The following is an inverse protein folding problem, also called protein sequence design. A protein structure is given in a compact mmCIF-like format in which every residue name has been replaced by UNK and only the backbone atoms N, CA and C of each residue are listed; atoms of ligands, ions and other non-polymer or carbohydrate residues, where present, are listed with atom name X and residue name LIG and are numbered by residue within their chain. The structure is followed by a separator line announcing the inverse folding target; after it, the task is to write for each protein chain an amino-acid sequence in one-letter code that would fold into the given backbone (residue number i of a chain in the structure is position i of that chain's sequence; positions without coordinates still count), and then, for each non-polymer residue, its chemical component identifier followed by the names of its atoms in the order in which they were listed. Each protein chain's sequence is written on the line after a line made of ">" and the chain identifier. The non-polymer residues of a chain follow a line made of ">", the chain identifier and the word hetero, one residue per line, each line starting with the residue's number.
data_IF_885047352415
#
_entry.id   IF_885047352415
#
_cell.length_a   1.000
_cell.length_b   1.000
_cell.length_c   1.000
_cell.angle_alpha   90.00
_cell.angle_beta   90.00
_cell.angle_gamma   90.00
#
_symmetry.space_group_name_H-M   'P 1'
#
loop_
_entity.id
_entity.type
_entity.pdbx_description
1 polymer ?
#
# COMPACT_ATOMS: atom_id res chain seq x y z
N UNK A 1 -3.13 66.98 1.62
CA UNK A 1 -4.72 65.86 2.43
C UNK A 1 -4.63 65.20 1.10
N UNK A 2 -4.49 63.60 0.87
CA UNK A 2 -5.09 62.69 0.37
C UNK A 2 -5.38 61.81 1.48
N UNK A 3 -7.27 61.33 1.13
CA UNK A 3 -7.72 60.70 2.05
C UNK A 3 -7.53 59.03 1.27
N UNK A 4 -7.28 58.33 2.20
CA UNK A 4 -6.70 56.85 1.85
C UNK A 4 -8.88 56.35 2.13
N UNK A 5 -9.24 56.21 1.21
CA UNK A 5 -10.48 55.17 1.15
C UNK A 5 -10.25 53.48 1.68
N UNK A 6 -10.57 53.04 2.48
CA UNK A 6 -10.66 51.99 3.05
C UNK A 6 -11.83 51.36 2.38
N UNK A 7 -11.94 50.26 1.50
CA UNK A 7 -13.02 49.54 0.92
C UNK A 7 -12.75 48.84 1.89
N UNK A 8 -14.13 48.40 3.10
CA UNK A 8 -14.22 47.56 3.78
C UNK A 8 -15.02 45.80 2.69
N UNK A 9 -14.19 44.79 2.30
CA UNK A 9 -14.63 43.49 1.97
C UNK A 9 -15.69 42.95 3.40
N UNK A 10 -16.88 43.61 3.03
CA UNK A 10 -17.66 42.43 3.51
C UNK A 10 -18.24 41.13 3.03
N UNK A 11 -17.06 40.27 4.16
CA UNK A 11 -17.85 38.77 3.35
C UNK A 11 -19.01 38.57 4.27
N UNK A 12 -19.95 38.39 3.42
CA UNK A 12 -21.54 37.98 3.81
C UNK A 12 -21.39 36.46 3.81
N UNK A 13 -21.25 35.96 5.40
CA UNK A 13 -21.28 34.52 5.41
C UNK A 13 -22.74 34.33 5.67
N UNK A 14 -23.29 33.75 4.24
CA UNK A 14 -24.68 33.05 4.21
C UNK A 14 -24.42 31.75 5.00
N UNK A 15 -25.37 32.11 6.11
CA UNK A 15 -26.02 30.56 7.03
C UNK A 15 -26.31 29.37 5.68
N UNK A 16 -25.68 29.00 5.01
CA UNK A 16 -25.69 28.00 4.68
C UNK A 16 -25.99 26.69 5.41
N UNK A 17 -26.59 26.14 6.26
CA UNK A 17 -27.49 24.93 6.62
C UNK A 17 -26.48 23.97 5.78
N UNK A 18 -25.25 23.40 5.66
CA UNK A 18 -24.32 23.14 5.17
C UNK A 18 -24.74 21.35 5.57
N UNK A 19 -25.01 20.72 5.89
CA UNK A 19 -24.89 19.61 6.65
C UNK A 19 -23.03 19.17 6.99
N UNK A 20 -22.37 19.52 7.44
CA UNK A 20 -20.97 19.39 7.43
C UNK A 20 -20.77 17.98 8.09
N UNK A 21 -20.59 17.12 7.79
CA UNK A 21 -20.45 15.72 8.41
C UNK A 21 -18.92 15.32 8.56
N UNK A 22 -18.66 15.80 9.37
CA UNK A 22 -17.33 16.11 9.95
C UNK A 22 -17.01 14.15 10.54
N UNK A 23 -16.46 13.38 10.20
CA UNK A 23 -16.02 11.87 10.71
C UNK A 23 -14.80 11.89 11.35
N UNK A 24 -15.32 11.52 12.90
CA UNK A 24 -13.60 10.71 13.13
C UNK A 24 -14.04 9.07 12.61
N UNK A 25 -12.59 8.94 12.24
CA UNK A 25 -12.70 7.40 11.78
C UNK A 25 -11.58 6.51 11.66
N UNK A 26 -11.38 5.44 11.88
CA UNK A 26 -9.86 4.73 11.98
C UNK A 26 -10.33 3.24 12.20
N UNK A 27 -8.95 2.56 12.25
CA UNK A 27 -8.66 1.16 12.21
C UNK A 27 -7.26 1.05 13.64
N UNK A 28 -7.80 0.52 14.32
CA UNK A 28 -6.61 0.05 15.25
C UNK A 28 -6.34 -1.98 15.02
N UNK A 29 -5.09 -2.20 14.92
CA UNK A 29 -4.77 -3.40 15.07
C UNK A 29 -3.52 -3.72 15.57
N UNK A 30 -3.22 -4.87 16.24
CA UNK A 30 -2.64 -4.95 17.26
C UNK A 30 -2.43 -6.42 17.44
N UNK A 31 -1.06 -7.21 17.90
CA UNK A 31 -1.31 -8.52 17.52
C UNK A 31 0.29 -8.67 18.34
N UNK A 32 0.43 -10.34 18.22
CA UNK A 32 2.07 -10.87 18.77
C UNK A 32 2.15 -11.44 17.34
N UNK A 33 3.51 -11.33 16.72
CA UNK A 33 4.35 -12.42 15.80
C UNK A 33 5.34 -13.22 16.24
N UNK A 34 5.38 -14.62 15.59
CA UNK A 34 6.34 -15.19 15.90
C UNK A 34 7.24 -15.54 14.56
N UNK A 35 8.56 -15.20 14.36
CA UNK A 35 9.27 -15.01 13.34
C UNK A 35 10.61 -15.82 13.25
N UNK A 36 10.44 -17.12 12.27
CA UNK A 36 12.16 -17.59 12.31
C UNK A 36 12.96 -17.31 11.39
N UNK A 37 14.15 -17.66 11.64
CA UNK A 37 15.60 -17.31 10.55
C UNK A 37 15.51 -15.50 10.77
N UNK A 38 15.11 -15.03 11.81
CA UNK A 38 15.48 -13.68 12.08
C UNK A 38 17.05 -13.42 12.11
N UNK A 39 17.81 -12.24 11.34
CA UNK A 39 18.94 -12.10 11.38
C UNK A 39 19.32 -11.71 12.56
N UNK A 40 20.60 -12.13 13.33
CA UNK A 40 21.58 -11.77 14.84
C UNK A 40 22.21 -10.28 14.53
N UNK A 41 22.75 -10.09 15.48
CA UNK A 41 23.35 -9.05 15.67
C UNK A 41 24.78 -9.20 15.36
N UNK A 42 25.09 -11.00 15.25
CA UNK A 42 26.23 -11.03 15.17
C UNK A 42 26.66 -11.23 13.88
N UNK A 43 27.27 -11.20 13.15
CA UNK A 43 27.72 -12.13 11.06
C UNK A 43 27.31 -13.21 11.41
N UNK A 44 26.52 -13.49 10.29
CA UNK A 44 25.51 -15.13 10.15
C UNK A 44 24.97 -15.69 11.25
N UNK A 45 24.82 -14.72 12.32
CA UNK A 45 23.68 -15.29 12.90
C UNK A 45 22.61 -15.27 12.75
N UNK A 46 21.65 -16.21 13.01
CA UNK A 46 20.13 -15.98 12.95
C UNK A 46 19.27 -17.08 14.47
N UNK A 47 18.14 -16.28 14.26
CA UNK A 47 17.05 -16.76 15.36
C UNK A 47 16.01 -16.94 15.36
N UNK A 48 15.28 -16.94 15.78
CA UNK A 48 13.99 -16.78 15.98
C UNK A 48 13.12 -15.44 16.95
N UNK A 49 11.96 -15.33 16.72
CA UNK A 49 12.22 -13.91 17.69
C UNK A 49 10.30 -14.03 17.69
N UNK A 50 9.94 -13.63 19.25
CA UNK A 50 8.74 -13.09 19.49
C UNK A 50 8.68 -11.44 19.83
N UNK A 51 7.49 -11.16 19.24
CA UNK A 51 7.52 -9.45 19.02
C UNK A 51 5.50 -9.31 19.20
N UNK A 52 5.25 -8.23 19.87
CA UNK A 52 4.07 -7.30 20.30
C UNK A 52 4.78 -6.52 18.74
N UNK A 53 3.12 -6.40 18.10
CA UNK A 53 3.31 -5.61 16.61
C UNK A 53 1.90 -5.28 16.46
N UNK A 54 2.11 -3.68 15.63
CA UNK A 54 0.92 -3.11 15.31
C UNK A 54 0.55 -3.02 14.02
N UNK A 55 -0.44 -2.90 13.22
CA UNK A 55 -0.27 -2.86 12.14
C UNK A 55 -0.20 -3.72 11.27
N UNK A 56 -0.25 -5.28 11.51
CA UNK A 56 -0.01 -6.49 10.74
C UNK A 56 -1.37 -6.49 9.02
N UNK A 57 -2.05 -6.38 9.73
CA UNK A 57 -3.81 -6.32 9.19
C UNK A 57 -4.08 -4.86 8.42
N UNK A 58 -3.32 -4.06 7.31
CA UNK A 58 -3.30 -3.15 7.04
C UNK A 58 -3.15 -1.88 7.42
N UNK A 59 -2.12 -1.98 8.72
CA UNK A 59 -1.81 -0.76 9.16
C UNK A 59 -2.69 -0.43 10.41
N UNK A 60 -2.13 0.14 11.78
CA UNK A 60 -3.50 0.94 12.33
C UNK A 60 -3.22 2.71 12.30
N UNK A 61 -4.05 3.46 12.48
CA UNK A 61 -4.25 4.72 11.99
C UNK A 61 -5.43 5.46 12.44
N UNK A 62 -5.69 6.87 12.38
CA UNK A 62 -6.78 7.24 12.80
C UNK A 62 -6.79 8.69 11.84
N UNK A 63 -8.38 9.11 11.65
CA UNK A 63 -8.80 9.57 10.72
C UNK A 63 -9.64 10.60 10.74
N UNK A 64 -9.34 12.02 10.32
CA UNK A 64 -10.35 13.11 10.51
C UNK A 64 -11.26 13.28 8.52
N UNK A 65 -11.94 12.62 8.00
CA UNK A 65 -12.99 13.62 7.12
C UNK A 65 -13.94 14.05 7.39
N UNK A 66 -14.01 15.35 5.99
CA UNK A 66 -15.34 15.77 6.04
C UNK A 66 -15.67 16.10 4.84
N UNK A 67 -16.51 16.72 4.35
CA UNK A 67 -17.73 16.38 2.97
C UNK A 67 -18.71 17.33 2.99
N UNK A 68 -18.82 18.61 2.75
CA UNK A 68 -19.68 19.65 2.45
C UNK A 68 -20.45 19.27 1.00
N UNK A 69 -21.81 19.66 1.05
CA UNK A 69 -22.49 19.22 -0.28
C UNK A 69 -22.83 20.97 -0.89
N UNK A 70 -22.00 20.78 -2.25
CA UNK A 70 -22.20 21.93 -3.16
C UNK A 70 -23.52 22.03 -3.67
N UNK A 71 -24.29 21.74 -4.04
CA UNK A 71 -25.35 21.27 -4.73
C UNK A 71 -25.37 20.39 -6.09
N UNK A 72 -26.50 20.31 -6.52
CA UNK A 72 -26.34 19.77 -7.97
C UNK A 72 -25.97 18.22 -7.80
N UNK A 73 -25.46 18.03 -6.98
CA UNK A 73 -24.84 16.25 -6.85
C UNK A 73 -23.13 16.05 -6.70
N UNK A 74 -22.74 17.57 -6.55
CA UNK A 74 -21.52 18.33 -6.24
C UNK A 74 -21.34 18.13 -4.68
N UNK A 75 -19.57 18.14 -4.57
CA UNK A 75 -19.36 18.22 -2.97
C UNK A 75 -17.84 18.50 -3.25
N UNK A 76 -17.04 19.14 -2.22
CA UNK A 76 -15.61 19.72 -1.76
C UNK A 76 -15.80 18.75 -0.52
N UNK A 77 -14.31 18.39 -0.38
CA UNK A 77 -14.23 17.22 0.76
C UNK A 77 -13.07 17.35 1.26
N UNK A 78 -12.38 16.39 2.82
CA UNK A 78 -10.75 16.59 2.96
C UNK A 78 -10.60 15.04 3.87
N UNK A 79 -9.41 14.68 3.69
CA UNK A 79 -9.15 13.88 4.57
C UNK A 79 -7.76 13.73 5.15
N UNK A 80 -8.05 13.65 5.78
CA UNK A 80 -6.44 13.53 7.35
C UNK A 80 -6.35 12.30 7.69
N UNK A 81 -5.48 11.26 7.87
CA UNK A 81 -4.95 10.56 8.33
C UNK A 81 -3.37 10.00 8.93
N UNK A 82 -3.63 9.71 10.43
CA UNK A 82 -2.66 9.49 10.68
C UNK A 82 -1.97 7.77 11.36
N UNK A 83 -1.12 7.62 10.38
CA UNK A 83 -0.50 5.96 11.09
C UNK A 83 -0.17 5.90 12.80
N UNK A 84 -0.29 5.27 13.02
CA UNK A 84 -0.09 4.84 14.42
C UNK A 84 0.40 3.72 15.15
N UNK A 85 2.03 3.53 15.73
CA UNK A 85 2.22 2.03 16.23
C UNK A 85 1.62 1.86 17.33
N UNK A 86 0.80 1.02 17.71
CA UNK A 86 0.03 0.74 19.30
C UNK A 86 0.73 0.13 20.01
N UNK A 87 2.28 -0.29 19.58
CA UNK A 87 3.13 -0.69 20.48
C UNK A 87 3.73 0.12 21.30
N UNK A 88 3.57 1.58 20.90
CA UNK A 88 5.10 2.35 21.22
C UNK A 88 4.34 3.91 21.55
N UNK A 89 2.85 3.42 20.95
CA UNK A 89 2.12 4.85 21.21
C UNK A 89 2.54 6.02 20.14
N UNK A 90 3.26 5.74 18.93
CA UNK A 90 4.03 6.95 18.38
C UNK A 90 3.06 6.90 16.99
N UNK A 91 3.61 7.90 16.06
CA UNK A 91 3.08 8.05 14.66
C UNK A 91 4.27 6.79 13.75
N UNK A 92 3.95 6.34 13.15
CA UNK A 92 4.45 5.12 12.17
C UNK A 92 5.18 5.93 10.82
N UNK A 93 4.70 7.37 10.76
CA UNK A 93 5.71 7.84 9.95
C UNK A 93 6.95 8.51 9.44
N UNK A 94 7.62 8.04 10.89
CA UNK A 94 8.93 9.02 10.76
C UNK A 94 8.66 10.16 11.33
N UNK A 95 9.78 10.72 11.76
CA UNK A 95 9.73 12.38 11.91
C UNK A 95 8.96 12.57 12.68
N UNK A 96 8.43 14.27 12.04
CA UNK A 96 7.28 15.45 12.90
C UNK A 96 6.22 15.01 11.84
N UNK A 97 6.00 14.25 10.97
CA UNK A 97 5.31 13.86 10.03
C UNK A 97 3.93 13.38 10.62
N UNK A 98 2.80 14.63 11.09
CA UNK A 98 1.47 14.18 12.16
C UNK A 98 0.36 13.21 10.46
N UNK A 99 -0.12 13.38 9.57
CA UNK A 99 -0.80 12.85 8.85
C UNK A 99 -0.33 12.53 7.68
N UNK A 100 0.41 11.08 8.35
CA UNK A 100 1.43 10.15 7.67
C UNK A 100 0.91 9.63 6.29
N UNK A 101 -0.20 9.12 6.48
CA UNK A 101 -0.99 8.57 5.23
C UNK A 101 -2.09 9.02 4.45
N UNK A 102 -2.55 10.02 4.35
CA UNK A 102 -3.46 10.69 3.75
C UNK A 102 -3.37 12.67 4.66
N UNK A 103 -3.48 13.35 3.67
CA UNK A 103 -3.53 15.09 3.96
C UNK A 103 -3.93 15.43 2.62
N UNK A 104 -4.97 15.29 2.48
CA UNK A 104 -5.72 15.74 1.00
C UNK A 104 -7.26 16.68 1.25
N UNK A 105 -7.33 17.58 0.23
CA UNK A 105 -8.42 18.08 0.06
C UNK A 105 -8.98 17.57 -1.86
N UNK A 106 -10.43 17.25 -2.28
CA UNK A 106 -10.79 16.98 -3.04
C UNK A 106 -12.41 17.87 -3.48
N UNK A 107 -12.47 17.61 -4.71
CA UNK A 107 -14.33 18.06 -5.23
C UNK A 107 -14.02 16.77 -6.05
N UNK A 108 -15.45 16.42 -5.69
CA UNK A 108 -16.04 15.54 -7.10
C UNK A 108 -17.62 16.15 -7.24
N UNK A 109 -17.59 15.79 -8.68
CA UNK A 109 -18.77 15.70 -9.07
C UNK A 109 -19.38 14.63 -9.83
N UNK A 110 -20.89 14.58 -9.93
CA UNK A 110 -21.42 13.40 -10.34
C UNK A 110 -21.27 12.80 -11.77
N UNK A 111 -20.86 13.82 -12.38
CA UNK A 111 -20.73 13.49 -13.90
C UNK A 111 -19.67 13.33 -14.68
N UNK A 112 -18.60 13.84 -13.98
CA UNK A 112 -17.05 13.98 -14.46
C UNK A 112 -16.03 13.32 -13.05
N UNK A 113 -16.75 13.05 -11.91
CA UNK A 113 -15.80 12.53 -11.23
C UNK A 113 -14.54 13.28 -10.20
N UNK A 114 -13.91 12.36 -9.76
CA UNK A 114 -13.37 13.51 -8.37
C UNK A 114 -11.83 13.14 -8.83
N UNK A 115 -11.11 14.47 -8.17
CA UNK A 115 -9.92 15.01 -8.32
C UNK A 115 -9.68 15.59 -6.54
N UNK A 116 -8.29 15.26 -6.60
CA UNK A 116 -7.77 15.35 -5.14
C UNK A 116 -6.69 16.21 -5.41
N UNK A 117 -5.85 16.36 -4.26
CA UNK A 117 -4.80 17.31 -3.88
C UNK A 117 -4.11 17.45 -2.12
N UNK A 118 -3.21 16.62 -2.72
CA UNK A 118 -2.03 16.44 -1.55
C UNK A 118 -1.29 15.26 -1.25
N UNK A 119 -1.30 15.10 0.15
CA UNK A 119 -0.41 13.69 0.29
C UNK A 119 -1.69 12.50 0.22
N UNK A 120 -1.23 11.23 -0.42
CA UNK A 120 -2.62 10.40 -0.54
C UNK A 120 -1.84 9.05 -0.85
N UNK A 121 -1.80 7.99 -0.59
CA UNK A 121 -1.55 6.61 -0.62
C UNK A 121 -1.45 6.61 -2.96
N UNK A 122 -0.02 5.39 -2.89
CA UNK A 122 0.00 5.12 -3.77
C UNK A 122 -0.87 4.40 -4.80
N UNK A 123 -0.91 4.24 -5.94
CA UNK A 123 -2.20 3.18 -6.76
C UNK A 123 -1.49 1.90 -5.91
N UNK A 124 -0.51 1.37 -5.94
CA UNK A 124 -0.16 0.39 -5.72
C UNK A 124 -0.71 -0.43 -4.47
N UNK A 125 -1.10 0.59 -3.63
CA UNK A 125 -2.02 0.35 -2.67
C UNK A 125 -2.95 -0.32 -2.80
N UNK A 126 -3.54 0.03 -4.19
CA UNK A 126 -4.93 -0.61 -4.72
C UNK A 126 -5.14 -2.20 -4.71
N UNK A 127 -3.52 -2.71 -4.77
CA UNK A 127 -3.27 -4.10 -5.69
C UNK A 127 -4.40 -5.00 -4.25
N UNK A 128 -4.52 -4.83 -3.28
CA UNK A 128 -4.83 -5.47 -2.17
C UNK A 128 -6.17 -6.08 -2.05
N UNK A 129 -7.12 -5.72 -3.04
CA UNK A 129 -8.07 -6.08 -3.51
C UNK A 129 -8.28 -7.61 -4.70
N UNK A 130 -7.06 -7.22 -4.85
CA UNK A 130 -6.56 -8.62 -5.99
C UNK A 130 -6.05 -9.93 -5.63
N UNK A 131 -6.03 -9.22 -4.10
CA UNK A 131 -5.18 -10.28 -3.30
C UNK A 131 -5.38 -11.29 -2.55
N UNK A 132 -5.33 -12.45 -2.26
CA UNK A 132 -6.28 -13.38 -1.35
C UNK A 132 -5.81 -13.20 0.03
N UNK A 133 -4.84 -13.16 0.50
CA UNK A 133 -4.60 -12.27 1.84
C UNK A 133 -4.70 -10.85 1.98
N UNK A 134 -5.27 -10.26 1.08
CA UNK A 134 -6.07 -8.59 1.26
C UNK A 134 -4.44 -7.65 1.62
N UNK A 135 -4.72 -7.16 3.02
CA UNK A 135 -4.38 -5.98 3.35
C UNK A 135 -3.05 -6.70 4.55
N UNK A 136 -3.09 -8.18 4.54
CA UNK A 136 -2.26 -8.74 5.49
C UNK A 136 -0.82 -8.36 5.31
N UNK A 137 0.12 -8.39 6.06
CA UNK A 137 1.45 -8.15 5.89
C UNK A 137 2.26 -9.58 5.05
N UNK A 138 1.40 -10.74 5.27
CA UNK A 138 1.89 -11.63 4.52
C UNK A 138 1.28 -12.03 3.09
N UNK A 139 1.79 -11.21 2.68
CA UNK A 139 0.71 -11.12 1.15
C UNK A 139 1.45 -10.88 0.15
N UNK A 140 1.29 -10.20 -0.94
CA UNK A 140 2.41 -10.11 -2.40
C UNK A 140 3.19 -8.43 -1.60
N UNK A 141 2.25 -7.92 -1.03
CA UNK A 141 3.69 -6.95 -0.25
C UNK A 141 4.93 -7.36 0.44
N UNK A 142 5.09 -8.64 0.64
CA UNK A 142 6.10 -9.32 1.33
C UNK A 142 7.36 -8.89 0.26
N UNK A 143 6.93 -9.97 -0.57
CA UNK A 143 7.95 -10.13 -1.91
C UNK A 143 8.02 -8.54 -2.87
N UNK A 144 7.20 -7.58 -2.24
CA UNK A 144 7.43 -6.76 -3.32
C UNK A 144 8.43 -5.43 -2.80
N UNK A 145 8.57 -5.78 -1.13
CA UNK A 145 9.36 -5.01 -0.17
C UNK A 145 8.81 -3.92 -0.05
N UNK A 146 7.44 -3.59 -0.51
CA UNK A 146 6.31 -2.67 0.19
C UNK A 146 6.59 -1.39 -0.92
N UNK A 147 7.27 -1.95 -2.26
CA UNK A 147 7.16 -0.77 -3.18
C UNK A 147 5.60 -0.82 -3.79
N UNK A 148 4.38 -1.98 -3.54
CA UNK A 148 3.88 -1.55 -4.07
C UNK A 148 2.26 -0.94 -2.24
N UNK A 149 2.93 -0.45 -1.41
CA UNK A 149 2.35 0.03 -0.33
C UNK A 149 2.65 1.43 0.14
N UNK A 150 3.37 2.45 -0.71
CA UNK A 150 3.82 3.50 -0.52
C UNK A 150 3.03 5.06 -0.44
N UNK A 151 2.98 5.70 -0.09
CA UNK A 151 2.52 6.89 0.03
C UNK A 151 3.17 8.45 -1.04
N UNK A 152 2.66 8.67 -2.11
CA UNK A 152 2.69 10.01 -2.26
C UNK A 152 2.36 11.37 -2.12
N UNK A 153 3.63 11.94 -1.86
CA UNK A 153 3.07 13.78 -1.39
C UNK A 153 3.01 14.30 -2.75
N UNK A 154 2.47 15.37 -2.78
CA UNK A 154 1.89 16.18 -3.47
C UNK A 154 1.18 15.72 -4.65
N UNK A 155 0.60 14.67 -4.24
CA UNK A 155 -0.32 14.38 -5.19
C UNK A 155 -1.83 14.75 -5.98
N UNK A 156 -1.83 14.68 -7.31
CA UNK A 156 -2.76 15.14 -8.29
C UNK A 156 -3.53 13.88 -8.78
N UNK A 157 -4.48 13.71 -8.12
CA UNK A 157 -5.24 12.49 -8.19
C UNK A 157 -6.70 12.42 -8.84
N UNK A 158 -7.21 12.13 -9.90
CA UNK A 158 -7.86 11.99 -10.78
C UNK A 158 -8.70 10.41 -10.80
N UNK A 159 -10.49 10.53 -10.55
CA UNK A 159 -11.29 9.16 -10.74
C UNK A 159 -12.02 9.03 -11.25
N UNK A 160 -12.50 8.92 -12.59
CA UNK A 160 -13.74 8.91 -13.67
C UNK A 160 -14.76 8.33 -12.84
N UNK A 161 -15.88 9.05 -13.07
CA UNK A 161 -17.26 8.10 -12.77
C UNK A 161 -17.44 6.76 -13.26
N UNK A 162 -17.90 6.00 -13.22
CA UNK A 162 -17.77 4.70 -13.52
C UNK A 162 -19.01 4.45 -14.61
N UNK A 163 -18.62 3.70 -15.67
CA UNK A 163 -19.01 3.71 -17.04
C UNK A 163 -19.09 2.08 -17.36
N UNK A 164 -20.32 1.43 -17.53
CA UNK A 164 -20.12 0.02 -17.88
C UNK A 164 -19.68 -1.12 -17.33
N UNK A 165 -19.04 -0.80 -15.50
CA UNK A 165 -18.14 -1.44 -14.95
C UNK A 165 -16.94 -0.89 -15.28
N UNK A 166 -16.54 -0.52 -16.21
CA UNK A 166 -14.88 0.37 -16.26
C UNK A 166 -14.77 2.17 -15.72
N UNK A 167 -13.63 2.18 -14.87
CA UNK A 167 -13.21 2.86 -14.11
C UNK A 167 -12.35 3.52 -14.53
N UNK A 168 -11.57 4.65 -14.75
CA UNK A 168 -9.98 5.15 -15.11
C UNK A 168 -9.52 5.77 -13.84
N UNK A 169 -8.35 5.63 -13.13
CA UNK A 169 -7.51 6.51 -12.15
C UNK A 169 -6.31 6.86 -12.60
N UNK A 170 -6.02 8.13 -12.31
CA UNK A 170 -4.45 8.72 -12.52
C UNK A 170 -4.50 9.75 -11.29
N UNK A 171 -2.87 8.99 -11.01
CA UNK A 171 -2.29 9.89 -9.67
C UNK A 171 -1.17 10.39 -10.81
N UNK A 172 -0.62 11.57 -10.56
CA UNK A 172 1.00 12.51 -10.59
C UNK A 172 1.18 13.25 -9.32
N UNK A 173 2.32 13.02 -9.00
CA UNK A 173 3.17 13.78 -8.60
C UNK A 173 4.49 14.81 -9.12
N UNK A 174 4.57 15.95 -9.30
CA UNK A 174 5.72 16.74 -9.93
C UNK A 174 6.63 16.54 -9.25
N UNK A 175 7.72 16.82 -9.55
CA UNK A 175 9.50 16.95 -8.95
C UNK A 175 9.31 18.48 -8.47
N UNK A 176 9.84 18.21 -7.09
CA UNK A 176 9.30 19.58 -6.60
C UNK A 176 10.78 20.43 -6.71
N UNK A 177 11.78 20.12 -7.24
CA UNK A 177 13.23 20.63 -7.82
C UNK A 177 13.63 21.65 -8.89
N UNK A 178 13.28 22.97 -8.45
CA UNK A 178 13.38 24.14 -9.47
C UNK A 178 14.56 23.47 -10.88
N UNK A 179 13.92 23.67 -11.82
CA UNK A 179 14.41 23.52 -13.53
C UNK A 179 15.12 21.75 -13.47
N UNK A 180 14.66 20.57 -12.29
CA UNK A 180 14.78 19.27 -12.21
C UNK A 180 12.81 18.67 -11.95
N UNK A 181 12.19 18.94 -12.81
CA UNK A 181 11.24 18.62 -12.63
C UNK A 181 10.29 17.08 -12.64
N UNK A 182 11.83 16.20 -13.06
CA UNK A 182 11.32 15.15 -12.87
C UNK A 182 11.89 13.86 -11.57
N UNK A 183 12.98 14.60 -10.95
CA UNK A 183 13.46 14.42 -9.56
C UNK A 183 12.19 14.08 -8.77
N UNK A 184 12.48 12.68 -8.05
CA UNK A 184 11.13 12.38 -7.15
C UNK A 184 9.49 12.30 -7.53
N UNK A 185 9.46 12.68 -8.92
CA UNK A 185 8.53 12.82 -9.57
C UNK A 185 7.88 10.94 -9.69
N UNK A 186 6.05 11.24 -9.04
CA UNK A 186 5.72 10.12 -9.21
C UNK A 186 4.74 9.86 -10.43
N UNK A 187 4.27 8.88 -11.37
CA UNK A 187 3.12 8.51 -12.02
C UNK A 187 2.81 7.39 -12.00
N UNK A 188 1.11 7.63 -12.04
CA UNK A 188 0.30 6.25 -12.18
C UNK A 188 -0.97 6.67 -12.77
N UNK A 189 -1.08 5.52 -13.82
CA UNK A 189 -2.39 5.32 -14.50
C UNK A 189 -3.41 3.61 -14.30
N UNK A 190 -4.36 3.35 -13.43
CA UNK A 190 -5.66 2.33 -13.35
C UNK A 190 -6.38 2.51 -14.46
N UNK A 191 -6.69 1.33 -14.74
CA UNK A 191 -7.71 0.69 -15.87
C UNK A 191 -8.39 -0.07 -14.52
N UNK A 192 -9.56 -0.16 -14.29
CA UNK A 192 -10.61 -1.11 -13.64
C UNK A 192 -11.63 -1.82 -14.12
N UNK A 193 -12.21 -2.59 -13.98
CA UNK A 193 -13.71 -3.47 -14.53
C UNK A 193 -13.66 -3.94 -13.46
N UNK A 194 -15.04 -4.00 -12.62
CA UNK A 194 -15.92 -4.31 -12.05
C UNK A 194 -17.24 -4.88 -12.59
N UNK A 195 -17.82 -6.30 -12.78
CA UNK A 195 -18.50 -7.07 -13.18
C UNK A 195 -19.05 -7.48 -12.10
N UNK A 196 -20.44 -8.52 -12.42
CA UNK A 196 -21.51 -8.93 -11.12
C UNK A 196 -20.27 -10.53 -10.73
N UNK A 197 -19.56 -11.08 -11.68
CA UNK A 197 -18.76 -11.92 -10.94
C UNK A 197 -16.93 -11.89 -11.15
N UNK A 198 -16.59 -11.08 -11.89
CA UNK A 198 -15.13 -10.37 -12.57
C UNK A 198 -14.83 -9.33 -12.47
N UNK A 199 -13.67 -9.59 -11.44
CA UNK A 199 -13.29 -8.00 -11.53
C UNK A 199 -11.72 -7.64 -12.39
N UNK A 200 -11.48 -7.06 -12.76
CA UNK A 200 -10.12 -6.83 -13.24
C UNK A 200 -9.35 -5.48 -13.04
N UNK A 201 -8.32 -5.56 -13.31
CA UNK A 201 -7.11 -4.34 -13.13
C UNK A 201 -5.99 -4.47 -13.81
N UNK A 202 -5.79 -3.49 -14.51
CA UNK A 202 -4.70 -2.79 -14.55
C UNK A 202 -3.63 -1.85 -14.16
N UNK A 203 -2.57 -1.71 -14.12
CA UNK A 203 -2.03 -0.55 -13.76
C UNK A 203 -0.42 -0.26 -14.30
N UNK A 204 -0.16 0.89 -14.49
CA UNK A 204 0.89 1.15 -14.50
C UNK A 204 1.70 2.24 -13.80
N UNK A 205 2.60 2.36 -13.18
CA UNK A 205 3.07 3.85 -12.67
C UNK A 205 4.44 3.27 -12.55
N UNK A 206 5.63 4.47 -12.29
CA UNK A 206 6.32 5.14 -12.54
C UNK A 206 7.06 5.96 -11.15
N UNK A 207 7.76 5.75 -10.76
CA UNK A 207 8.29 6.21 -9.20
C UNK A 207 10.04 6.52 -9.67
N UNK A 208 10.34 7.67 -9.58
CA UNK A 208 11.87 8.44 -9.60
C UNK A 208 11.82 8.56 -8.59
N UNK A 209 13.57 8.42 -8.32
CA UNK A 209 14.67 8.64 -7.08
C UNK A 209 14.89 10.53 -7.33
N UNK A 210 15.37 10.97 -6.07
CA UNK A 210 15.73 12.00 -5.63
C UNK A 210 16.23 12.93 -7.26
N UNK A 211 17.29 11.83 -7.61
CA UNK A 211 18.05 12.31 -9.02
C UNK A 211 17.20 12.34 -10.69
N UNK A 212 16.19 11.52 -9.93
CA UNK A 212 15.34 11.73 -11.64
C UNK A 212 15.24 10.30 -12.20
N UNK A 213 15.92 9.19 -11.47
CA UNK A 213 16.20 7.60 -12.08
C UNK A 213 15.32 6.73 -12.09
N UNK A 214 15.09 5.74 -12.48
CA UNK A 214 14.94 4.50 -11.82
C UNK A 214 15.92 3.79 -11.54
N UNK A 215 16.51 3.76 -10.65
CA UNK A 215 17.83 3.28 -10.45
C UNK A 215 17.46 2.14 -9.21
N UNK A 216 16.30 1.71 -9.00
CA UNK A 216 16.45 0.51 -8.05
C UNK A 216 14.80 -0.24 -8.18
N UNK A 217 14.78 -1.40 -8.32
CA UNK A 217 13.41 -1.86 -8.13
C UNK A 217 12.51 -1.53 -7.69
N UNK A 218 12.54 -1.61 -5.89
CA UNK A 218 11.66 -1.56 -4.90
C UNK A 218 11.65 -0.37 -4.69
N UNK A 219 12.46 0.29 -4.90
CA UNK A 219 12.58 1.82 -4.47
C UNK A 219 12.05 3.26 -5.29
N UNK A 220 12.57 2.76 -6.28
CA UNK A 220 12.63 3.72 -7.62
C UNK A 220 12.93 2.99 -9.21
N UNK A 221 11.27 2.78 -9.68
CA UNK A 221 11.19 1.67 -10.84
C UNK A 221 9.74 2.44 -11.41
N UNK A 222 9.93 1.38 -12.56
CA UNK A 222 8.42 1.71 -13.16
C UNK A 222 7.50 0.33 -13.02
N UNK A 223 6.49 0.05 -12.81
CA UNK A 223 5.90 -1.07 -12.39
C UNK A 223 4.51 -0.91 -13.09
N UNK A 224 4.15 -2.78 -13.82
CA UNK A 224 2.86 -2.62 -14.54
C UNK A 224 2.65 -4.02 -13.69
N UNK A 225 1.04 -3.96 -13.67
CA UNK A 225 0.35 -4.25 -12.91
C UNK A 225 -0.73 -5.14 -13.79
N UNK A 226 -1.50 -6.56 -13.43
CA UNK A 226 -2.48 -7.23 -13.80
C UNK A 226 -2.96 -7.93 -13.00
N UNK A 227 -4.12 -7.37 -12.76
CA UNK A 227 -4.99 -8.38 -11.46
C UNK A 227 -6.42 -8.89 -12.08
N UNK A 228 -6.75 -10.30 -11.44
CA UNK A 228 -8.07 -10.57 -11.73
C UNK A 228 -9.09 -10.86 -9.99
N UNK A 229 -9.88 -10.74 -10.15
CA UNK A 229 -10.74 -11.72 -8.90
C UNK A 229 -11.79 -12.18 -9.62
N UNK A 230 -12.41 -13.46 -9.26
CA UNK A 230 -13.09 -14.31 -10.29
C UNK A 230 -13.78 -14.57 -9.05
N UNK A 231 -15.59 -14.41 -9.15
CA UNK A 231 -16.20 -15.55 -7.68
C UNK A 231 -17.03 -16.45 -8.21
N UNK A 232 -15.92 -17.36 -7.93
CA UNK A 232 -16.69 -18.60 -8.57
C UNK A 232 -17.80 -19.20 -8.12
N UNK A 233 -18.43 -19.48 -6.99
CA UNK A 233 -19.61 -19.20 -5.94
C UNK A 233 -19.72 -18.22 -4.88
N UNK A 234 -21.04 -18.29 -4.56
CA UNK A 234 -21.56 -17.04 -3.34
C UNK A 234 -20.75 -16.91 -2.19
N UNK A 235 -19.65 -18.18 -2.30
CA UNK A 235 -18.79 -18.04 -0.55
C UNK A 235 -16.78 -17.70 -0.98
N UNK A 236 -16.93 -18.40 -2.23
CA UNK A 236 -15.45 -19.05 -3.06
C UNK A 236 -15.14 -17.53 -3.74
N UNK A 237 -14.02 -16.65 -3.74
CA UNK A 237 -13.47 -15.91 -4.75
C UNK A 237 -11.53 -16.22 -4.92
N UNK A 238 -11.48 -16.64 -6.25
CA UNK A 238 -10.23 -16.81 -6.74
C UNK A 238 -9.58 -15.45 -6.86
N UNK A 239 -8.32 -15.32 -7.10
CA UNK A 239 -7.40 -14.01 -7.40
C UNK A 239 -6.19 -14.60 -7.39
N UNK A 240 -5.80 -13.02 -9.18
CA UNK A 240 -4.64 -13.37 -9.21
C UNK A 240 -4.12 -12.07 -9.49
N UNK A 241 -2.65 -11.65 -9.41
CA UNK A 241 -2.09 -10.78 -10.37
C UNK A 241 -0.49 -11.34 -10.52
N UNK A 242 -0.30 -9.94 -10.88
CA UNK A 242 1.07 -10.21 -12.01
C UNK A 242 1.78 -8.92 -11.58
N UNK A 243 3.04 -8.46 -11.41
CA UNK A 243 3.93 -7.39 -11.58
C UNK A 243 5.21 -7.71 -12.37
N UNK A 244 5.50 -7.00 -13.08
CA UNK A 244 6.69 -6.52 -13.55
C UNK A 244 7.18 -5.14 -12.76
N UNK A 245 8.55 -5.35 -12.89
CA UNK A 245 9.14 -4.08 -11.97
C UNK A 245 10.72 -4.19 -12.93
N UNK A 246 10.36 -2.61 -13.50
CA UNK A 246 11.85 -2.34 -14.21
C UNK A 246 12.57 -1.03 -13.49
N UNK A 247 14.19 -1.17 -13.82
CA UNK A 247 14.96 0.14 -13.00
C UNK A 247 16.04 0.51 -14.06
N UNK A 248 15.85 0.67 -15.11
CA UNK A 248 16.71 0.90 -16.19
C UNK A 248 18.04 1.74 -16.19
N UNK A 249 18.11 2.62 -15.26
CA UNK A 249 18.76 3.45 -14.43
C UNK A 249 19.80 2.68 -13.09
N UNK A 250 19.29 1.49 -13.47
CA UNK A 250 20.56 0.31 -12.04
C UNK A 250 21.71 0.66 -12.64
N UNK A 251 22.87 0.68 -11.50
CA UNK A 251 24.42 0.89 -12.38
C UNK A 251 24.56 -0.75 -12.52
N UNK A 252 25.16 -0.72 -13.77
CA UNK A 252 25.83 -1.47 -14.64
C UNK A 252 26.06 -3.02 -13.74
N UNK A 253 25.26 -4.27 -13.73
CA UNK A 253 26.19 -5.17 -13.43
C UNK A 253 24.63 -5.71 -12.00
N UNK A 254 23.84 -4.65 -12.19
CA UNK A 254 23.36 -5.10 -10.87
C UNK A 254 22.03 -5.70 -11.35
N UNK A 255 20.81 -6.10 -10.79
CA UNK A 255 19.67 -6.26 -11.07
C UNK A 255 18.82 -5.25 -11.33
N UNK A 256 18.27 -5.27 -12.50
CA UNK A 256 17.21 -4.06 -13.18
C UNK A 256 15.77 -4.47 -13.53
N UNK A 257 15.59 -5.89 -13.70
CA UNK A 257 13.87 -6.68 -13.62
C UNK A 257 14.10 -7.36 -12.81
N UNK A 258 12.44 -7.45 -12.50
CA UNK A 258 11.82 -8.68 -11.29
C UNK A 258 10.28 -9.38 -12.04
N UNK A 259 10.06 -10.03 -11.91
CA UNK A 259 8.59 -10.43 -12.05
C UNK A 259 7.65 -10.89 -11.09
N UNK A 260 7.05 -10.37 -10.43
CA UNK A 260 6.22 -11.11 -9.50
C UNK A 260 4.24 -11.54 -9.37
N UNK A 261 4.16 -12.47 -9.10
CA UNK A 261 2.88 -13.42 -9.71
C UNK A 261 2.93 -14.23 -8.04
N UNK A 262 1.10 -14.25 -8.48
CA UNK A 262 0.51 -14.89 -7.43
C UNK A 262 -1.05 -15.56 -7.55
N UNK A 263 -1.28 -16.11 -7.17
CA UNK A 263 -2.69 -16.92 -7.17
C UNK A 263 -3.41 -17.24 -5.83
N UNK A 264 -4.04 -17.46 -5.71
CA UNK A 264 -5.03 -17.95 -4.59
C UNK A 264 -6.50 -18.10 -4.09
N UNK A 265 -7.28 -18.09 -3.17
CA UNK A 265 -8.63 -18.32 -2.91
C UNK A 265 -9.02 -17.56 -1.50
N UNK A 266 -10.17 -16.98 -1.47
CA UNK A 266 -10.87 -16.43 -0.55
C UNK A 266 -12.01 -17.58 -0.28
N UNK A 267 -12.47 -18.02 0.91
CA UNK A 267 -13.83 -18.98 1.06
C UNK A 267 -14.34 -18.41 2.76
N UNK A 268 -15.57 -17.82 2.19
CA UNK A 268 -16.37 -17.49 3.30
C UNK A 268 -17.39 -18.71 4.13
N UNK A 269 -16.50 -19.39 5.08
CA UNK A 269 -16.64 -20.51 5.29
C UNK A 269 -17.86 -20.97 6.05
N UNK A 270 -18.23 -20.10 6.99
CA UNK A 270 -19.11 -19.16 7.71
C UNK A 270 -19.93 -17.80 7.71
N UNK A 271 -20.70 -17.35 7.62
CA UNK A 271 -21.00 -16.02 8.30
C UNK A 271 -19.90 -15.71 9.28
N UNK A 272 -19.15 -15.66 9.81
CA UNK A 272 -18.49 -15.26 11.00
C UNK A 272 -16.82 -15.53 10.47
N UNK A 273 -16.50 -16.48 9.75
CA UNK A 273 -15.36 -17.23 9.36
C UNK A 273 -14.79 -17.49 7.87
N UNK A 274 -13.70 -16.46 7.56
CA UNK A 274 -13.01 -15.75 6.07
C UNK A 274 -11.69 -16.84 6.25
N UNK A 275 -11.60 -17.73 5.64
CA UNK A 275 -10.40 -18.36 5.30
C UNK A 275 -9.36 -17.98 4.04
N UNK A 276 -8.61 -17.76 3.95
CA UNK A 276 -7.55 -16.85 2.77
C UNK A 276 -6.33 -18.14 2.59
N UNK A 277 -5.75 -18.46 1.42
CA UNK A 277 -4.85 -19.19 1.33
C UNK A 277 -3.89 -18.38 -0.10
N UNK A 278 -2.88 -17.99 -0.53
CA UNK A 278 -2.05 -17.58 -1.78
C UNK A 278 -0.67 -18.00 -1.54
N UNK A 279 -0.41 -18.54 -2.92
CA UNK A 279 1.25 -18.53 -3.59
C UNK A 279 1.28 -17.48 -4.30
N UNK A 280 3.00 -16.83 -3.58
CA UNK A 280 3.20 -15.72 -4.08
C UNK A 280 4.95 -16.05 -4.98
N UNK A 281 5.43 -15.58 -5.71
CA UNK A 281 6.41 -15.59 -6.93
C UNK A 281 7.33 -14.60 -6.82
N UNK A 282 8.71 -14.37 -6.69
CA UNK A 282 9.15 -13.67 -7.37
C UNK A 282 10.25 -14.00 -7.61
N UNK A 283 10.52 -13.11 -9.19
CA UNK A 283 12.03 -13.66 -9.60
C UNK A 283 12.42 -12.25 -10.25
N UNK A 284 13.87 -12.27 -9.75
CA UNK A 284 14.51 -11.20 -9.92
C UNK A 284 15.37 -11.63 -11.28
N UNK A 285 15.46 -10.75 -12.37
CA UNK A 285 16.56 -11.25 -13.21
C UNK A 285 17.88 -11.12 -13.21
N UNK A 286 18.31 -11.43 -13.91
CA UNK A 286 19.94 -11.24 -14.02
C UNK A 286 20.68 -9.72 -13.61
N UNK A 287 21.96 -10.40 -12.69
CA UNK A 287 22.58 -9.09 -12.01
C UNK A 287 22.95 -9.56 -10.42
N UNK A 288 24.12 -8.84 -10.25
CA UNK A 288 24.57 -8.97 -8.58
C UNK A 288 23.59 -8.53 -7.58
N UNK A 289 23.81 -8.59 -6.32
CA UNK A 289 23.02 -7.61 -5.17
C UNK A 289 24.18 -6.60 -4.79
N UNK A 290 23.50 -5.40 -4.05
CA UNK A 290 24.80 -4.79 -2.98
C UNK A 290 23.70 -4.79 -1.59
N UNK A 291 24.78 -3.21 -1.02
CA UNK A 291 23.89 -3.10 0.35
C UNK A 291 22.33 -2.59 0.07
N UNK A 292 21.69 -2.13 -1.24
CA UNK A 292 20.67 -1.31 -1.65
C UNK A 292 19.90 -1.94 -2.78
N UNK A 293 20.45 -3.34 -3.46
CA UNK A 293 19.68 -3.98 -4.30
C UNK A 293 19.92 -5.31 -4.03
N UNK A 294 18.87 -6.25 -4.49
CA UNK A 294 18.75 -7.24 -4.37
C UNK A 294 19.51 -7.93 -5.72
N UNK A 295 20.13 -9.13 -5.33
CA UNK A 295 20.76 -9.97 -6.51
C UNK A 295 19.74 -10.78 -7.31
N UNK A 296 19.80 -11.36 -8.35
CA UNK A 296 18.91 -11.86 -9.58
C UNK A 296 18.82 -13.39 -8.49
N UNK A 297 17.52 -13.65 -8.60
CA UNK A 297 17.20 -15.01 -7.80
C UNK A 297 15.98 -14.92 -8.01
N UNK A 298 15.37 -16.07 -6.88
CA UNK A 298 13.96 -15.88 -6.38
C UNK A 298 13.43 -16.40 -4.98
N UNK A 299 11.74 -15.77 -5.00
CA UNK A 299 11.45 -16.31 -3.39
C UNK A 299 10.09 -16.77 -3.96
N UNK A 300 9.51 -17.96 -3.44
CA UNK A 300 8.13 -18.20 -3.41
C UNK A 300 7.87 -18.20 -1.87
N UNK A 301 6.45 -17.10 -1.71
CA UNK A 301 6.13 -17.27 -0.70
C UNK A 301 4.63 -18.13 -0.25
N UNK A 302 4.69 -19.10 1.04
CA UNK A 302 3.29 -19.73 0.95
C UNK A 302 2.48 -18.63 1.97
N UNK A 303 1.17 -18.13 2.05
CA UNK A 303 0.42 -17.88 3.26
C UNK A 303 -0.77 -18.18 3.26
N UNK A 304 -1.29 -18.61 4.36
CA UNK A 304 -2.95 -18.74 4.92
C UNK A 304 -3.50 -17.78 5.94
N UNK A 305 -5.01 -17.62 5.53
CA UNK A 305 -5.34 -16.88 6.94
C UNK A 305 -6.44 -17.24 7.33
N UNK A 306 -7.25 -17.25 8.59
CA UNK A 306 -8.08 -17.13 8.94
C UNK A 306 -8.96 -15.50 9.97
N UNK A 307 -9.90 -15.36 9.38
CA UNK A 307 -10.12 -14.46 10.20
C UNK A 307 -11.74 -14.42 10.76
N UNK A 308 -12.00 -14.10 11.97
CA UNK A 308 -13.56 -14.61 12.43
C UNK A 308 -13.67 -12.90 12.60
N UNK A 309 -14.80 -12.58 12.49
CA UNK A 309 -15.32 -11.25 13.19
C UNK A 309 -16.40 -11.68 14.15
N UNK A 310 -15.91 -11.08 15.27
CA UNK A 310 -16.66 -10.67 16.62
C UNK A 310 -17.73 -9.80 16.56
N UNK A 311 -17.67 -8.85 15.14
CA UNK A 311 -18.58 -7.69 15.22
C UNK A 311 -18.44 -7.14 13.27
N UNK A 312 -19.10 -6.41 13.44
CA UNK A 312 -19.48 -5.44 11.98
C UNK A 312 -18.13 -5.00 11.77
N UNK A 313 -17.85 -4.38 13.18
CA UNK A 313 -16.13 -3.34 12.95
C UNK A 313 -14.86 -4.29 13.42
N UNK A 314 -14.95 -5.42 14.31
CA UNK A 314 -14.33 -5.91 14.74
C UNK A 314 -13.76 -7.44 14.74
N UNK A 315 -12.63 -8.12 14.57
CA UNK A 315 -12.20 -9.09 14.05
C UNK A 315 -11.28 -9.52 14.97
N UNK A 316 -11.21 -10.95 15.03
CA UNK A 316 -9.77 -11.65 15.15
C UNK A 316 -9.28 -12.24 13.98
N UNK A 317 -7.60 -12.63 13.65
CA UNK A 317 -7.08 -13.13 12.47
C UNK A 317 -5.98 -13.94 13.09
N UNK A 318 -5.54 -14.97 12.24
CA UNK A 318 -4.19 -15.93 12.69
C UNK A 318 -4.20 -15.42 10.79
N UNK A 319 -2.90 -14.93 10.70
CA UNK A 319 -1.87 -15.47 9.56
C UNK A 319 -0.59 -16.71 9.81
N UNK A 320 -0.21 -17.32 8.36
CA UNK A 320 0.79 -18.08 8.95
C UNK A 320 1.46 -17.88 7.52
N UNK A 321 2.40 -17.89 7.14
CA UNK A 321 3.54 -17.51 5.76
C UNK A 321 4.79 -18.12 6.25
N UNK A 322 5.44 -18.98 5.03
CA UNK A 322 6.36 -19.58 4.67
C UNK A 322 6.93 -18.40 3.64
N UNK A 323 8.20 -18.16 3.20
CA UNK A 323 8.71 -17.69 2.04
C UNK A 323 10.15 -18.78 2.20
N UNK A 324 10.25 -19.18 0.78
CA UNK A 324 12.13 -19.91 0.40
C UNK A 324 12.08 -19.17 -0.39
N UNK A 325 13.93 -19.21 -0.16
CA UNK A 325 14.77 -17.88 -0.64
C UNK A 325 15.42 -19.53 -1.64
N UNK A 326 15.84 -19.05 -2.80
CA UNK A 326 17.08 -19.44 -3.71
C UNK A 326 18.55 -18.48 -3.23
N UNK A 327 19.56 -19.33 -3.81
CA UNK A 327 20.49 -19.31 -2.58
C UNK A 327 20.88 -17.67 -2.72
N UNK A 328 20.76 -16.69 -3.77
CA UNK A 328 21.27 -15.41 -3.86
C UNK A 328 19.54 -14.54 -2.99
N UNK A 329 18.67 -14.87 -3.04
CA UNK A 329 17.58 -13.89 -2.05
C UNK A 329 17.27 -13.89 -0.68
N UNK A 330 16.97 -13.05 -0.60
CA UNK A 330 16.71 -12.37 1.34
C UNK A 330 15.51 -12.33 1.70
N UNK A 331 14.44 -12.77 0.80
CA UNK A 331 13.28 -12.06 1.08
C UNK A 331 12.38 -12.78 2.04
N UNK A 332 12.18 -11.75 3.14
CA UNK A 332 11.64 -12.23 3.98
C UNK A 332 9.58 -12.29 4.49
N UNK A 333 9.04 -12.82 5.23
CA UNK A 333 7.43 -13.16 5.17
C UNK A 333 6.83 -12.01 5.56
N UNK A 334 7.47 -10.39 6.26
CA UNK A 334 7.38 -9.12 6.43
C UNK A 334 8.65 -8.29 5.47
N UNK A 335 9.04 -8.53 4.24
CA UNK A 335 10.15 -8.17 3.82
C UNK A 335 9.94 -6.90 3.70
N UNK A 336 11.06 -6.03 3.93
CA UNK A 336 11.59 -4.40 3.54
C UNK A 336 12.70 -4.48 2.73
N UNK A 337 12.78 -3.09 1.99
CA UNK A 337 13.80 -2.71 1.26
C UNK A 337 15.13 -3.21 1.59
N UNK A 338 16.46 -3.67 1.20
CA UNK A 338 17.54 -3.76 1.63
C UNK A 338 18.27 -2.08 1.96
N UNK A 339 19.04 -1.87 3.01
CA UNK A 339 19.14 -0.66 2.86
C UNK A 339 17.85 0.35 3.43
N UNK A 340 16.82 0.04 3.34
CA UNK A 340 15.65 1.00 3.98
C UNK A 340 15.91 1.64 5.37
N UNK A 341 16.24 0.64 6.17
CA UNK A 341 16.80 1.28 7.35
C UNK A 341 17.42 0.03 8.12
N UNK A 342 18.36 0.25 9.23
CA UNK A 342 19.39 0.00 9.83
C UNK A 342 18.45 -1.66 9.95
N UNK A 343 17.65 -1.52 9.66
CA UNK A 343 16.78 -3.36 10.14
C UNK A 343 16.54 -4.06 9.20
N UNK A 344 17.50 -4.33 8.07
CA UNK A 344 17.28 -5.36 7.36
C UNK A 344 17.17 -6.61 8.42
N UNK A 345 17.29 -6.72 9.89
CA UNK A 345 17.63 -7.83 10.32
C UNK A 345 16.19 -8.85 10.59
N UNK A 346 14.93 -8.44 10.26
CA UNK A 346 14.03 -8.96 9.58
C UNK A 346 14.12 -9.30 8.66
N UNK A 347 14.63 -9.65 7.88
CA UNK A 347 14.85 -10.62 6.72
C UNK A 347 16.04 -11.53 6.83
N UNK A 348 15.61 -12.73 6.85
CA UNK A 348 16.63 -13.74 6.39
C UNK A 348 17.74 -13.59 6.12
N UNK A 349 18.99 -14.74 6.12
CA UNK A 349 20.23 -14.73 5.79
C UNK A 349 19.83 -15.36 3.63
N UNK A 350 20.54 -14.73 2.94
CA UNK A 350 20.37 -15.41 1.51
C UNK A 350 20.18 -16.74 1.70
N UNK A 351 19.20 -17.29 1.11
CA UNK A 351 19.30 -18.80 0.73
C UNK A 351 18.61 -19.24 2.19
N UNK A 352 18.34 -18.78 2.99
CA UNK A 352 17.61 -19.64 4.21
C UNK A 352 16.23 -18.78 4.06
N UNK A 353 15.48 -19.71 3.87
CA UNK A 353 13.76 -19.66 4.23
C UNK A 353 13.15 -19.08 5.41
N UNK A 354 12.09 -18.15 5.83
CA UNK A 354 11.73 -18.35 6.72
C UNK A 354 10.11 -18.03 7.12
N UNK A 355 9.95 -18.67 8.03
CA UNK A 355 8.26 -18.44 8.71
C UNK A 355 7.93 -17.73 9.72
N UNK A 356 6.68 -17.26 9.55
CA UNK A 356 5.76 -16.77 10.79
C UNK A 356 4.49 -16.42 10.69
N UNK A 357 4.39 -16.74 12.15
CA UNK A 357 2.82 -16.92 12.30
C UNK A 357 2.99 -15.07 12.85
N UNK A 358 1.67 -15.00 12.65
CA UNK A 358 1.06 -13.67 13.35
C UNK A 358 -0.48 -13.90 14.26
N UNK A 359 -0.43 -13.52 15.34
CA UNK A 359 -2.04 -13.12 15.36
C UNK A 359 -2.37 -12.15 16.18
N UNK A 360 -3.45 -11.40 15.41
CA UNK A 360 -4.35 -10.17 16.14
C UNK A 360 -5.68 -9.95 16.45
N UNK A 361 -5.95 -8.80 17.12
CA UNK A 361 -7.32 -8.04 16.61
C UNK A 361 -7.17 -6.76 15.85
N UNK A 362 -7.83 -6.72 14.97
CA UNK A 362 -8.67 -5.30 14.34
C UNK A 362 -10.03 -4.74 14.70
N UNK A 363 -10.25 -3.43 14.91
CA UNK A 363 -11.40 -3.02 15.28
C UNK A 363 -11.33 -1.62 14.38
N UNK A 364 -12.06 -1.13 14.15
CA UNK A 364 -12.44 -0.19 13.20
C UNK A 364 -13.56 0.72 13.56
N UNK A 365 -13.76 1.65 13.36
CA UNK A 365 -14.63 2.75 14.18
C UNK A 365 -15.04 3.92 12.76
#
# INVERSE_FOLDING_TARGET
>A
MIGRTTAGLVLLIGSAQAQDNLQLYGRFDAGVSYTTAVRGTQEGAAGSRWRGQSGNWGASWLGLAGTEQLGGGDSAFFALEAGIDLMHGTGNAGGDVLWGRKANVGYRSRDWGEVKLGRDLSMGNYQWDMDPMMQELYSSSSLMRWRNSLVINHAISYQSPGWRGFDVYVQYAPGEQAELDHHGRSEALQLSYTGPRLKLRAQWDALRDEQGRYGNLFTASRTWFAGAAYQLDPRTTLQAGYNHLSAPDTPAGLADSAHHVWFGARLQATPRWLLSSGVYRMQVDGGAGDATHDAAGHATLLAAGAMYSLSKHTFWYLSLAHVRNADTSSFGVGARNPGSDNNNLDNPLPGRSQSGLYTGINASF
#
